data_IF_563024871756
#
_entry.id   IF_563024871756
#
_cell.length_a   1.000
_cell.length_b   1.000
_cell.length_c   1.000
_cell.angle_alpha   90.00
_cell.angle_beta   90.00
_cell.angle_gamma   90.00
#
_symmetry.space_group_name_H-M   'P 1'
#
loop_
_entity.id
_entity.type
_entity.pdbx_description
1 polymer ?
#
# COMPACT_ATOMS: atom_id res chain seq x y z
N UNK A 1 23.38 -3.55 14.37
CA UNK A 1 23.65 -2.28 13.25
C UNK A 1 22.52 -2.22 13.06
N UNK A 2 22.85 -0.52 12.67
CA UNK A 2 21.61 0.33 12.54
C UNK A 2 20.85 0.21 11.02
N UNK A 3 19.48 0.13 11.37
CA UNK A 3 18.48 0.44 9.97
C UNK A 3 17.52 1.72 9.70
N UNK A 4 17.54 1.73 8.71
CA UNK A 4 16.57 2.61 8.61
C UNK A 4 15.17 2.15 7.13
N UNK A 5 13.89 2.57 7.54
CA UNK A 5 13.11 2.07 6.36
C UNK A 5 12.45 3.13 5.82
N UNK A 6 12.30 3.40 4.75
CA UNK A 6 11.44 4.51 3.86
C UNK A 6 10.17 3.60 3.45
N UNK A 7 9.56 4.42 3.46
CA UNK A 7 8.24 3.75 2.89
C UNK A 7 7.43 5.08 2.14
N UNK A 8 7.07 5.15 0.78
CA UNK A 8 6.63 5.60 0.58
C UNK A 8 5.00 5.97 0.89
N UNK A 9 4.22 7.27 0.84
CA UNK A 9 2.95 7.48 1.81
C UNK A 9 1.93 6.79 0.83
N UNK A 10 1.76 6.29 0.06
CA UNK A 10 0.51 5.00 0.19
C UNK A 10 0.79 4.17 1.03
N UNK A 11 1.87 3.84 1.46
CA UNK A 11 2.03 2.76 2.85
C UNK A 11 1.61 3.39 4.11
N UNK A 12 0.74 2.66 4.86
CA UNK A 12 0.25 2.83 6.12
C UNK A 12 1.09 2.41 7.17
N UNK A 13 1.88 3.25 7.91
CA UNK A 13 2.72 2.91 9.13
C UNK A 13 1.87 2.65 10.63
N UNK A 14 2.21 1.66 11.07
CA UNK A 14 1.88 1.79 12.62
C UNK A 14 2.12 2.11 13.60
N UNK A 15 1.70 2.67 14.77
CA UNK A 15 2.15 3.29 15.50
C UNK A 15 3.19 2.51 16.26
N UNK A 16 3.91 1.12 16.09
CA UNK A 16 4.80 1.10 16.87
C UNK A 16 5.70 1.42 15.67
N UNK A 17 5.63 1.08 14.47
CA UNK A 17 6.71 1.73 13.16
C UNK A 17 7.23 2.91 13.81
N UNK A 18 6.15 3.97 14.07
CA UNK A 18 5.90 5.41 13.68
C UNK A 18 7.20 5.33 15.17
N UNK A 19 6.75 5.10 16.20
CA UNK A 19 7.50 5.16 17.36
C UNK A 19 8.77 4.59 17.66
N UNK A 20 9.11 3.59 16.70
CA UNK A 20 10.12 3.03 16.80
C UNK A 20 11.51 3.85 16.05
N UNK A 21 11.18 5.16 15.23
CA UNK A 21 12.14 5.59 14.85
C UNK A 21 13.04 5.61 13.72
N UNK A 22 12.84 4.29 13.26
CA UNK A 22 13.29 3.47 12.22
C UNK A 22 12.36 3.94 10.90
N UNK A 23 11.47 4.11 11.06
CA UNK A 23 10.54 4.26 9.65
C UNK A 23 10.54 6.04 9.59
N UNK A 24 10.29 6.39 8.17
CA UNK A 24 9.98 7.30 7.50
C UNK A 24 9.26 7.34 6.26
N UNK A 25 8.57 8.37 6.17
CA UNK A 25 7.61 8.35 4.80
C UNK A 25 8.18 9.38 3.65
N UNK A 26 8.34 9.20 2.76
CA UNK A 26 8.62 9.32 1.53
C UNK A 26 7.06 9.99 0.71
N UNK A 27 6.82 11.18 1.18
CA UNK A 27 5.33 12.08 0.70
C UNK A 27 5.24 12.24 -0.35
N UNK A 28 3.80 11.27 -0.85
CA UNK A 28 3.71 11.43 -2.28
C UNK A 28 3.13 13.18 -2.40
N UNK A 29 2.52 13.68 -3.51
CA UNK A 29 1.52 14.90 -3.81
C UNK A 29 0.64 14.35 -4.25
N UNK A 30 -0.42 15.26 -3.47
CA UNK A 30 -2.02 15.25 -4.15
C UNK A 30 -2.71 16.21 -4.85
N UNK A 31 -3.62 16.53 -5.77
CA UNK A 31 -4.07 17.39 -6.29
C UNK A 31 -5.66 17.25 -6.28
N UNK A 32 -6.37 18.25 -5.66
CA UNK A 32 -8.40 18.18 -5.66
C UNK A 32 -8.03 19.77 -6.20
N UNK A 33 -8.79 19.85 -7.26
CA UNK A 33 -8.67 21.22 -8.13
C UNK A 33 -7.17 21.59 -8.19
N UNK A 34 -7.76 23.01 -7.77
CA UNK A 34 -6.54 24.06 -7.42
C UNK A 34 -5.47 23.48 -5.88
N UNK A 35 -5.75 23.08 -5.28
CA UNK A 35 -5.43 22.40 -3.64
C UNK A 35 -4.79 21.34 -4.24
N UNK A 36 -3.22 21.53 -3.79
CA UNK A 36 -2.23 21.28 -3.81
C UNK A 36 -1.95 20.41 -2.04
N UNK A 37 -1.94 19.31 -2.21
CA UNK A 37 -1.70 18.48 -0.49
C UNK A 37 -0.39 17.40 -0.06
N UNK A 38 0.32 17.77 0.65
CA UNK A 38 1.45 16.57 1.05
C UNK A 38 1.03 16.08 1.86
N UNK A 39 0.94 14.02 1.11
CA UNK A 39 0.85 12.88 2.10
C UNK A 39 1.60 12.88 2.99
N UNK A 40 1.73 13.59 3.94
CA UNK A 40 2.49 14.04 5.15
C UNK A 40 1.84 13.73 6.74
N UNK A 41 2.65 14.03 7.70
CA UNK A 41 1.75 13.67 8.92
C UNK A 41 0.87 15.30 9.65
N UNK A 42 0.88 15.46 8.28
CA UNK A 42 -0.85 16.36 9.07
C UNK A 42 -1.75 16.21 7.66
N UNK A 43 -1.81 15.11 6.94
CA UNK A 43 -2.71 14.51 6.56
C UNK A 43 -4.20 14.30 6.69
N UNK A 44 -5.36 15.08 6.57
CA UNK A 44 -6.22 15.13 7.34
C UNK A 44 -7.43 14.24 6.13
N UNK A 45 -7.72 13.25 6.74
CA UNK A 45 -8.76 11.98 5.89
C UNK A 45 -9.99 12.83 5.57
N UNK A 46 -10.35 13.38 6.42
CA UNK A 46 -11.73 13.76 6.28
C UNK A 46 -12.04 14.88 5.71
N UNK A 47 -11.12 15.79 5.73
CA UNK A 47 -11.07 17.17 5.33
C UNK A 47 -11.15 16.52 3.76
N UNK A 48 -9.97 15.64 3.22
CA UNK A 48 -9.87 15.46 2.10
C UNK A 48 -10.55 15.08 1.51
N UNK A 49 -11.58 13.92 2.24
CA UNK A 49 -12.48 13.85 1.35
C UNK A 49 -13.75 14.37 1.10
N UNK A 50 -13.85 15.42 1.96
CA UNK A 50 -14.82 16.25 1.84
C UNK A 50 -14.83 17.31 0.59
N UNK A 51 -13.27 17.75 0.24
CA UNK A 51 -12.49 18.52 -0.87
C UNK A 51 -13.02 17.54 -2.11
N UNK A 52 -12.25 16.41 -1.95
CA UNK A 52 -12.86 15.40 -3.41
C UNK A 52 -14.15 15.39 -3.52
N UNK A 53 -15.03 15.59 -2.52
CA UNK A 53 -16.73 14.90 -3.27
C UNK A 53 -17.45 16.36 -3.46
N UNK A 54 -16.98 17.73 -3.09
CA UNK A 54 -17.19 18.94 -3.53
C UNK A 54 -16.41 19.37 -4.98
N UNK A 55 -15.20 18.77 -5.20
CA UNK A 55 -14.63 18.87 -6.60
C UNK A 55 -15.17 17.96 -7.92
N UNK A 56 -15.38 19.21 -8.88
CA UNK A 56 -16.17 18.49 -9.68
C UNK A 56 -14.85 17.36 -10.83
N UNK A 57 -13.79 17.73 -10.95
CA UNK A 57 -12.61 17.24 -11.32
C UNK A 57 -11.91 15.96 -10.42
N UNK A 58 -11.74 15.29 -11.43
CA UNK A 58 -10.79 13.58 -10.78
C UNK A 58 -9.22 14.42 -10.25
N UNK A 59 -9.10 13.92 -8.71
CA UNK A 59 -8.10 14.04 -8.00
C UNK A 59 -7.12 13.20 -8.47
N UNK A 60 -5.75 14.03 -8.25
CA UNK A 60 -4.40 13.55 -9.22
C UNK A 60 -3.24 12.65 -8.06
N UNK A 61 -2.42 12.27 -7.95
CA UNK A 61 -1.23 12.53 -7.62
C UNK A 61 -0.11 12.30 -8.36
N UNK A 62 1.19 12.82 -7.66
CA UNK A 62 2.44 12.55 -7.92
C UNK A 62 3.57 12.03 -6.96
N UNK A 63 4.58 11.05 -7.71
CA UNK A 63 5.38 10.26 -6.68
C UNK A 63 6.13 11.05 -6.64
N UNK A 64 7.06 10.64 -4.89
CA UNK A 64 8.00 11.94 -4.53
C UNK A 64 9.21 11.89 -6.05
N UNK A 65 9.78 12.88 -5.45
CA UNK A 65 10.91 12.73 -6.24
C UNK A 65 12.37 12.52 -6.41
N UNK A 66 13.71 11.75 -6.54
CA UNK A 66 14.10 11.47 -6.60
C UNK A 66 15.14 12.05 -5.75
N UNK A 67 15.29 13.08 -5.17
CA UNK A 67 15.83 14.25 -4.54
C UNK A 67 15.25 14.00 -2.88
N UNK A 68 13.97 13.88 -2.89
CA UNK A 68 13.44 13.37 -1.40
C UNK A 68 13.95 11.70 -0.87
N UNK A 69 14.07 11.11 -1.79
CA UNK A 69 14.68 9.71 -1.37
C UNK A 69 15.98 9.81 -1.18
N UNK A 70 16.83 10.55 -2.39
CA UNK A 70 18.14 10.54 -1.76
C UNK A 70 18.32 11.20 -0.68
N UNK A 71 17.75 12.19 0.06
CA UNK A 71 17.85 12.51 0.97
C UNK A 71 17.34 12.15 2.33
N UNK A 72 16.26 11.19 2.57
CA UNK A 72 16.32 10.17 3.38
C UNK A 72 17.04 8.67 3.52
N UNK A 73 18.16 8.83 2.13
CA UNK A 73 19.23 7.96 2.12
C UNK A 73 20.20 8.47 3.11
N UNK A 74 20.35 9.65 2.95
CA UNK A 74 21.18 10.17 3.59
C UNK A 74 21.34 10.32 5.61
N UNK A 75 21.34 9.58 6.28
CA UNK A 75 21.30 9.26 7.23
C UNK A 75 22.47 8.71 8.06
N UNK A 76 22.40 8.66 9.55
CA UNK A 76 23.39 8.06 10.28
C UNK A 76 22.79 5.96 9.87
N UNK A 77 21.93 5.74 9.62
CA UNK A 77 22.24 3.81 9.56
C UNK A 77 23.21 3.25 8.51
N UNK A 78 23.40 2.37 9.02
CA UNK A 78 24.44 1.86 8.21
C UNK A 78 23.94 0.68 6.92
N UNK A 79 22.61 0.60 7.15
CA UNK A 79 21.68 -0.13 5.76
C UNK A 79 20.29 1.00 6.07
N UNK A 80 19.43 0.90 5.08
CA UNK A 80 18.58 1.58 4.35
C UNK A 80 17.49 1.08 3.27
N UNK A 81 16.81 0.33 3.77
CA UNK A 81 15.20 0.02 2.62
C UNK A 81 14.61 0.51 2.15
N UNK A 82 14.57 1.08 1.29
CA UNK A 82 13.12 1.82 0.64
C UNK A 82 11.80 0.66 0.16
N UNK A 83 10.76 1.26 0.47
CA UNK A 83 9.22 0.39 -0.04
C UNK A 83 8.76 1.28 -0.64
N UNK A 84 8.38 0.72 -2.01
CA UNK A 84 7.59 1.74 -3.05
C UNK A 84 6.26 1.35 -3.29
N UNK A 85 5.10 1.70 -3.53
CA UNK A 85 3.86 1.10 -4.03
C UNK A 85 4.68 0.36 -5.63
N UNK A 86 3.50 -0.28 -5.77
CA UNK A 86 3.85 -0.86 -6.98
C UNK A 86 4.62 -0.27 -8.46
N UNK A 87 5.32 -0.79 -8.72
CA UNK A 87 6.13 -0.07 -10.10
C UNK A 87 5.25 0.43 -11.48
N UNK A 88 4.26 -0.38 -11.49
CA UNK A 88 2.79 -0.85 -12.53
C UNK A 88 1.78 0.49 -12.21
N UNK A 89 1.41 1.09 -10.76
CA UNK A 89 0.84 2.10 -10.48
C UNK A 89 1.72 3.15 -10.65
N UNK A 90 2.68 3.56 -10.17
CA UNK A 90 3.77 4.79 -9.85
C UNK A 90 4.71 4.56 -10.03
N UNK A 91 5.62 6.19 -10.85
CA UNK A 91 6.63 6.22 -10.47
C UNK A 91 7.85 6.38 -9.54
N UNK A 92 7.29 5.79 -7.92
CA UNK A 92 8.04 6.09 -6.92
C UNK A 92 9.05 5.05 -7.01
N UNK A 93 8.80 3.81 -7.51
CA UNK A 93 10.10 3.02 -7.29
C UNK A 93 11.13 3.22 -8.79
N UNK A 94 10.78 3.86 -9.72
CA UNK A 94 11.65 4.74 -10.39
C UNK A 94 12.45 5.46 -9.34
N UNK A 95 11.61 6.65 -8.89
CA UNK A 95 12.44 7.98 -8.28
C UNK A 95 12.96 7.14 -7.40
N UNK A 96 12.47 6.09 -6.69
CA UNK A 96 13.91 6.20 -4.98
C UNK A 96 14.99 4.98 -5.92
N UNK A 97 14.61 4.23 -6.98
CA UNK A 97 16.25 3.73 -7.49
C UNK A 97 16.93 5.30 -8.32
N UNK A 98 16.71 5.72 -8.98
CA UNK A 98 17.26 7.06 -8.96
C UNK A 98 17.85 7.99 -8.04
N UNK A 99 17.39 8.10 -7.18
CA UNK A 99 17.23 8.65 -5.37
C UNK A 99 19.04 8.25 -5.16
N UNK A 100 18.64 6.50 -5.20
CA UNK A 100 19.78 5.94 -4.67
C UNK A 100 21.01 6.26 -5.38
N UNK A 101 20.97 6.22 -6.96
CA UNK A 101 22.50 6.53 -7.76
C UNK A 101 22.41 8.03 -7.50
N UNK A 102 21.82 8.87 -7.69
CA UNK A 102 22.49 10.01 -7.07
C UNK A 102 22.89 10.29 -5.47
N UNK A 103 22.38 9.24 -4.58
CA UNK A 103 23.00 8.87 -3.27
C UNK A 103 24.71 8.78 -3.33
N UNK A 104 24.66 7.33 -4.33
CA UNK A 104 25.85 6.85 -4.42
C UNK A 104 27.38 7.67 -5.13
N UNK A 105 26.46 8.12 -6.03
CA UNK A 105 27.52 9.43 -6.84
C UNK A 105 27.72 10.25 -5.65
N UNK A 106 27.18 10.96 -4.85
CA UNK A 106 27.20 12.32 -4.53
C UNK A 106 28.26 11.74 -3.04
N UNK A 107 27.89 10.30 -1.84
CA UNK A 107 27.87 10.69 -0.95
C UNK A 107 29.07 8.85 -0.69
N UNK A 108 28.84 8.44 -1.97
CA UNK A 108 29.86 6.77 -1.98
C UNK A 108 28.97 5.65 -1.95
N UNK A 109 29.42 4.48 -1.94
CA UNK A 109 28.74 3.37 -1.69
C UNK A 109 27.99 3.17 -0.23
N UNK A 110 26.56 2.43 -0.04
CA UNK A 110 26.14 2.03 1.56
C UNK A 110 25.37 1.29 0.99
N UNK A 111 24.73 0.20 1.90
CA UNK A 111 23.56 -0.62 1.93
C UNK A 111 22.61 -0.11 1.63
N UNK A 112 21.94 0.02 0.33
CA UNK A 112 20.66 0.75 0.36
C UNK A 112 20.02 -0.17 -0.52
N UNK A 113 18.77 -0.46 -0.83
CA UNK A 113 17.70 -1.45 -1.07
C UNK A 113 16.42 -0.83 -1.55
N UNK A 114 16.13 -1.26 -2.91
CA UNK A 114 14.64 -0.83 -3.08
C UNK A 114 14.09 -1.99 -3.40
N UNK A 115 12.52 -1.89 -2.50
CA UNK A 115 11.49 -2.61 -2.96
C UNK A 115 10.78 -2.51 -3.50
N UNK A 116 10.42 -2.83 -4.48
CA UNK A 116 9.22 -2.44 -5.41
C UNK A 116 7.86 -3.44 -4.97
N UNK A 117 6.82 -3.12 -4.53
CA UNK A 117 6.12 -4.10 -2.72
C UNK A 117 5.15 -4.34 -4.23
N UNK A 118 5.14 -4.67 -5.13
CA UNK A 118 3.92 -5.28 -6.12
C UNK A 118 2.85 -5.15 -5.63
N UNK A 119 2.53 -3.97 -4.66
CA UNK A 119 1.00 -3.87 -3.82
C UNK A 119 1.11 -2.61 -3.54
N UNK A 120 0.30 -2.01 -3.08
CA UNK A 120 -0.37 -0.69 -2.41
C UNK A 120 -0.72 -1.07 -0.92
N UNK A 121 -0.68 0.22 0.02
CA UNK A 121 -1.41 0.67 1.13
C UNK A 121 -0.81 -0.54 2.00
N UNK A 122 -1.38 -1.48 2.61
CA UNK A 122 -1.16 -2.06 3.66
C UNK A 122 0.03 -3.08 3.42
N UNK A 123 -0.12 -3.88 1.85
CA UNK A 123 1.07 -4.19 1.28
C UNK A 123 2.00 -3.76 2.27
N UNK A 124 2.59 -2.90 1.63
CA UNK A 124 3.30 -2.28 2.35
C UNK A 124 4.24 -2.39 3.50
N UNK A 125 2.56 -2.18 4.25
CA UNK A 125 3.08 -2.12 5.89
C UNK A 125 3.94 -3.27 6.11
N UNK A 126 3.01 -4.63 5.51
CA UNK A 126 3.55 -5.54 5.73
C UNK A 126 5.19 -5.91 5.40
N UNK A 127 5.31 -5.68 4.09
CA UNK A 127 6.36 -5.53 3.82
C UNK A 127 8.03 -5.08 5.03
N UNK A 128 7.45 -3.57 5.35
CA UNK A 128 8.29 -2.82 6.07
C UNK A 128 8.22 -3.59 7.34
N UNK A 129 7.15 -4.53 7.96
CA UNK A 129 7.02 -5.51 9.28
C UNK A 129 8.12 -6.47 9.07
N UNK A 130 8.18 -6.79 7.99
CA UNK A 130 9.22 -8.03 7.36
C UNK A 130 10.71 -7.89 7.68
N UNK A 131 10.69 -6.48 6.85
CA UNK A 131 11.91 -5.99 7.18
C UNK A 131 12.53 -5.93 8.49
N UNK A 132 11.84 -5.14 9.14
CA UNK A 132 12.13 -5.09 10.48
C UNK A 132 12.38 -6.20 11.15
N UNK A 133 11.91 -7.51 11.37
CA UNK A 133 11.68 -8.77 11.67
C UNK A 133 12.94 -9.45 11.26
N UNK A 134 13.43 -9.09 9.88
CA UNK A 134 14.85 -9.69 9.94
C UNK A 134 15.99 -9.21 10.47
N UNK A 135 15.97 -7.86 10.49
CA UNK A 135 17.32 -7.25 11.32
C UNK A 135 17.30 -7.43 12.24
N UNK A 136 15.55 -7.64 12.90
CA UNK A 136 15.80 -8.24 14.67
C UNK A 136 16.36 -9.01 15.06
N UNK A 137 16.42 -10.36 13.48
CA UNK A 137 17.12 -11.82 14.04
C UNK A 137 18.45 -11.62 13.83
N UNK A 138 18.96 -10.19 13.46
CA UNK A 138 20.31 -10.18 13.03
C UNK A 138 21.16 -10.63 11.60
N UNK A 139 19.93 -10.85 10.95
CA UNK A 139 19.95 -11.19 9.73
C UNK A 139 21.07 -10.24 8.67
N UNK A 140 22.73 -10.62 8.14
CA UNK A 140 22.57 -9.75 7.15
C UNK A 140 22.28 -8.92 6.09
N UNK A 141 22.93 -7.52 5.66
CA UNK A 141 21.61 -7.13 4.27
C UNK A 141 21.67 -8.33 3.08
N UNK A 142 21.93 -8.90 2.86
CA UNK A 142 22.06 -9.75 1.55
C UNK A 142 21.05 -10.46 2.24
N UNK A 143 20.77 -11.25 3.20
CA UNK A 143 19.71 -12.04 3.01
C UNK A 143 18.57 -11.80 3.58
N UNK A 144 18.33 -10.51 4.43
CA UNK A 144 16.97 -9.41 4.79
C UNK A 144 16.65 -9.55 2.93
N UNK A 145 17.49 -9.16 2.03
CA UNK A 145 16.86 -9.04 0.66
C UNK A 145 16.42 -9.75 0.37
N UNK A 146 17.11 -10.94 0.56
CA UNK A 146 16.52 -12.07 -0.02
C UNK A 146 15.39 -12.70 0.60
N UNK A 147 15.14 -12.61 1.86
CA UNK A 147 14.15 -12.62 2.65
C UNK A 147 12.65 -11.77 2.31
N UNK A 148 12.98 -10.87 2.15
CA UNK A 148 11.85 -9.70 1.62
C UNK A 148 11.57 -9.74 0.44
N UNK A 149 12.21 -10.02 -0.52
CA UNK A 149 11.77 -10.47 -2.35
C UNK A 149 10.94 -11.53 -2.05
N UNK A 150 11.67 -12.54 -1.42
CA UNK A 150 10.78 -13.91 -1.18
C UNK A 150 9.24 -13.82 -0.51
N UNK A 151 9.11 -12.91 0.10
CA UNK A 151 8.05 -12.78 0.87
C UNK A 151 7.05 -11.71 0.12
N UNK A 152 7.56 -10.94 -0.92
CA UNK A 152 6.62 -10.18 -2.04
C UNK A 152 6.27 -11.11 -3.11
N UNK A 153 6.86 -11.84 -3.17
CA UNK A 153 6.34 -12.87 -4.36
C UNK A 153 5.09 -13.52 -3.79
N UNK A 154 5.07 -13.98 -2.24
CA UNK A 154 3.96 -14.23 -1.78
C UNK A 154 3.19 -13.72 -1.37
N UNK A 155 3.33 -12.62 -1.11
CA UNK A 155 2.00 -11.52 -1.01
C UNK A 155 0.85 -11.14 -2.22
N UNK A 156 -0.50 -11.19 -1.79
CA UNK A 156 -1.52 -11.13 -2.12
C UNK A 156 -1.85 -9.70 -1.88
N UNK A 157 -2.84 -9.27 -2.46
CA UNK A 157 -3.63 -8.23 -2.48
C UNK A 157 -4.91 -7.99 -2.82
N UNK A 158 -5.85 -7.42 -2.02
CA UNK A 158 -7.07 -7.89 -2.29
C UNK A 158 -7.97 -6.10 -2.17
N UNK A 159 -8.79 -5.87 -2.50
CA UNK A 159 -9.22 -4.71 -2.53
C UNK A 159 -11.17 -4.69 -3.01
N UNK A 160 -12.10 -4.37 -2.20
CA UNK A 160 -13.59 -4.08 -2.68
C UNK A 160 -13.43 -2.39 -2.67
N UNK A 161 -13.84 -1.61 -3.33
CA UNK A 161 -14.27 -0.09 -3.53
C UNK A 161 -15.76 0.41 -3.66
N UNK A 162 -15.89 1.21 -3.46
CA UNK A 162 -17.62 2.15 -3.73
C UNK A 162 -17.71 2.39 -5.11
N UNK A 163 -16.23 2.80 -5.64
CA UNK A 163 -16.11 3.04 -7.26
C UNK A 163 -14.86 3.10 -7.78
N UNK A 164 -14.74 2.75 -9.23
CA UNK A 164 -13.20 2.33 -9.16
C UNK A 164 -12.85 3.91 -10.20
N UNK A 165 -13.94 4.45 -10.44
CA UNK A 165 -13.60 6.17 -10.98
C UNK A 165 -12.04 6.68 -11.36
N UNK A 166 -11.57 6.61 -10.52
CA UNK A 166 -10.34 7.24 -9.90
C UNK A 166 -9.00 6.84 -10.12
N UNK A 167 -9.54 5.45 -10.13
CA UNK A 167 -8.58 4.23 -10.45
C UNK A 167 -8.02 4.44 -12.61
N UNK A 168 -9.61 4.27 -13.09
CA UNK A 168 -9.67 4.22 -14.26
C UNK A 168 -9.46 5.91 -14.78
N UNK A 169 -9.95 7.04 -14.30
CA UNK A 169 -9.33 8.49 -15.12
C UNK A 169 -7.76 8.65 -14.82
N UNK A 170 -7.55 8.10 -13.84
CA UNK A 170 -5.74 7.95 -13.68
C UNK A 170 -5.25 7.17 -14.33
N UNK A 171 -6.09 6.36 -14.77
CA UNK A 171 -5.32 5.12 -15.94
C UNK A 171 -4.42 3.99 -15.34
N UNK A 172 -4.85 3.64 -14.44
CA UNK A 172 -4.30 2.68 -13.29
C UNK A 172 -5.56 1.35 -12.86
N UNK A 173 -6.29 1.30 -14.41
CA UNK A 173 -6.92 0.00 -14.91
C UNK A 173 -6.65 -0.16 -16.50
N UNK A 174 -5.37 0.06 -16.35
CA UNK A 174 -5.00 -0.56 -17.92
C UNK A 174 -5.48 -2.23 -18.23
N UNK A 175 -5.84 -2.25 -19.13
CA UNK A 175 -6.26 -3.47 -19.77
C UNK A 175 -7.50 -4.30 -19.24
N UNK A 176 -7.64 -3.72 -18.06
CA UNK A 176 -9.33 -4.46 -17.93
C UNK A 176 -10.47 -4.17 -18.86
N UNK A 177 -10.70 -4.84 -19.25
CA UNK A 177 -12.12 -4.82 -20.20
C UNK A 177 -12.71 -3.83 -19.79
N UNK A 178 -13.72 -2.75 -20.36
CA UNK A 178 -14.20 -2.03 -19.65
C UNK A 178 -15.52 -2.58 -18.64
N UNK A 179 -14.95 -2.42 -16.91
CA UNK A 179 -15.74 -2.82 -15.91
C UNK A 179 -16.97 -1.99 -16.03
N UNK A 180 -18.26 -2.90 -17.06
CA UNK A 180 -19.15 -2.56 -17.48
C UNK A 180 -19.99 -1.40 -15.60
N UNK A 181 -20.03 -0.70 -15.89
CA UNK A 181 -20.70 0.48 -14.83
C UNK A 181 -21.85 0.90 -15.23
N UNK A 182 -22.36 0.05 -15.82
CA UNK A 182 -23.63 0.28 -16.45
C UNK A 182 -25.03 -0.89 -15.55
N UNK A 183 -24.67 -1.58 -14.33
CA UNK A 183 -25.14 -2.56 -13.96
C UNK A 183 -25.49 -2.18 -12.55
N UNK A 184 -26.52 -1.61 -11.97
CA UNK A 184 -26.77 -0.96 -10.86
C UNK A 184 -26.35 -1.50 -9.80
N UNK A 185 -25.51 -1.59 -8.89
CA UNK A 185 -24.92 -1.80 -7.93
C UNK A 185 -23.80 -2.78 -7.75
N UNK A 186 -23.27 -3.38 -8.89
CA UNK A 186 -22.46 -4.33 -8.99
C UNK A 186 -20.99 -3.48 -8.50
N UNK A 187 -20.71 -4.18 -7.54
CA UNK A 187 -18.97 -3.92 -7.08
C UNK A 187 -17.99 -5.31 -7.34
N UNK A 188 -16.83 -4.48 -7.57
CA UNK A 188 -15.83 -5.70 -8.69
C UNK A 188 -15.06 -6.13 -7.03
N UNK A 189 -14.60 -7.18 -6.93
CA UNK A 189 -13.58 -7.87 -6.13
C UNK A 189 -12.43 -7.83 -7.24
N UNK A 190 -11.32 -6.96 -6.59
CA UNK A 190 -9.98 -6.74 -7.13
C UNK A 190 -8.86 -7.07 -6.66
N UNK A 191 -8.22 -7.39 -7.15
CA UNK A 191 -6.76 -7.83 -6.74
C UNK A 191 -5.30 -7.24 -7.24
N UNK A 192 -4.49 -7.71 -7.15
CA UNK A 192 -2.61 -7.57 -8.03
C UNK A 192 -2.41 -8.75 -8.57
N UNK A 193 -1.83 -8.74 -9.70
CA UNK A 193 -1.36 -9.81 -10.79
C UNK A 193 0.14 -10.13 -10.18
N UNK A 194 0.92 -10.78 -10.39
CA UNK A 194 2.41 -11.32 -9.49
C UNK A 194 3.13 -9.85 -10.08
N UNK A 195 3.25 -9.46 -10.95
CA UNK A 195 3.80 -8.11 -11.14
C UNK A 195 3.30 -6.64 -10.31
N UNK A 196 2.15 -7.10 -10.32
CA UNK A 196 1.17 -5.37 -9.16
C UNK A 196 0.97 -4.83 -9.92
N UNK A 197 0.32 -5.20 -11.33
CA UNK A 197 -0.87 -4.77 -12.10
C UNK A 197 -1.81 -5.28 -11.36
N UNK A 198 -3.33 -4.30 -11.35
CA UNK A 198 -4.42 -4.67 -10.82
C UNK A 198 -5.09 -5.45 -11.55
N UNK A 199 -6.07 -6.32 -11.20
CA UNK A 199 -6.78 -7.67 -11.92
C UNK A 199 -8.15 -7.67 -11.32
N UNK A 200 -9.11 -8.27 -11.97
CA UNK A 200 -10.72 -8.12 -11.73
C UNK A 200 -10.84 -10.00 -11.22
N UNK A 201 -10.78 -10.15 -9.93
CA UNK A 201 -11.05 -11.73 -9.26
C UNK A 201 -12.44 -12.16 -9.35
N UNK A 202 -13.23 -10.97 -9.23
CA UNK A 202 -14.68 -11.21 -9.01
C UNK A 202 -15.56 -10.41 -9.15
N UNK A 203 -16.79 -10.12 -9.10
CA UNK A 203 -18.02 -9.13 -8.82
C UNK A 203 -18.93 -10.07 -7.83
N UNK A 204 -20.15 -8.73 -7.18
CA UNK A 204 -20.64 -9.24 -6.81
C UNK A 204 -22.10 -7.83 -7.01
N UNK A 205 -23.28 -8.20 -6.30
CA UNK A 205 -24.26 -7.31 -5.99
C UNK A 205 -24.31 -6.71 -5.05
N UNK A 206 -23.59 -5.51 -4.78
CA UNK A 206 -23.75 -5.01 -3.16
C UNK A 206 -22.69 -5.15 -2.55
N UNK A 207 -21.96 -4.03 -1.34
CA UNK A 207 -20.59 -4.07 -0.85
C UNK A 207 -20.47 -5.08 0.24
N UNK A 208 -21.54 -5.68 0.38
CA UNK A 208 -21.42 -6.82 1.70
C UNK A 208 -21.20 -8.04 1.01
N UNK A 209 -21.67 -8.02 0.06
CA UNK A 209 -21.57 -9.30 -0.76
C UNK A 209 -20.39 -9.32 -1.33
N UNK A 210 -20.10 -8.06 -2.21
CA UNK A 210 -18.73 -7.92 -2.53
C UNK A 210 -17.27 -8.42 -1.40
N UNK A 211 -17.14 -7.71 -0.02
CA UNK A 211 -16.86 -7.95 0.69
C UNK A 211 -16.59 -9.54 1.67
N UNK A 212 -17.44 -9.97 1.23
CA UNK A 212 -17.84 -12.01 1.89
C UNK A 212 -17.08 -12.59 0.47
N UNK A 213 -17.35 -11.93 -0.76
CA UNK A 213 -16.46 -12.74 -1.88
C UNK A 213 -14.92 -12.68 -1.64
N UNK A 214 -14.31 -11.11 -1.61
CA UNK A 214 -13.05 -10.76 -1.21
C UNK A 214 -12.52 -11.43 0.03
N UNK A 215 -13.27 -11.95 1.18
CA UNK A 215 -12.85 -12.77 2.08
C UNK A 215 -12.55 -14.27 1.19
N UNK A 216 -13.54 -15.01 0.69
CA UNK A 216 -13.50 -16.13 -0.20
C UNK A 216 -11.99 -15.98 -0.78
N UNK A 217 -12.05 -14.93 -1.68
CA UNK A 217 -10.32 -15.04 -2.49
C UNK A 217 -9.40 -15.01 -1.16
N UNK A 218 -8.92 -14.40 -0.21
CA UNK A 218 -8.03 -14.62 0.70
C UNK A 218 -8.08 -15.63 1.29
N UNK A 219 -9.11 -16.75 1.79
CA UNK A 219 -8.85 -17.98 1.73
C UNK A 219 -8.55 -18.60 1.72
N UNK A 220 -9.26 -18.81 0.27
CA UNK A 220 -8.39 -19.50 -1.08
C UNK A 220 -7.22 -19.52 -1.36
N UNK A 221 -6.18 -18.59 -1.08
CA UNK A 221 -5.06 -18.14 -1.48
C UNK A 221 -3.78 -18.48 -0.34
N UNK A 222 -5.02 -18.12 0.49
CA UNK A 222 -4.00 -18.63 2.24
C UNK A 222 -3.12 -19.49 2.29
N UNK A 223 -1.92 -20.27 2.55
CA UNK A 223 -0.91 -20.81 3.13
C UNK A 223 -0.42 -20.63 4.37
N UNK A 224 -0.47 -21.52 4.80
CA UNK A 224 -0.32 -21.44 6.37
C UNK A 224 -0.36 -20.65 7.45
N UNK A 225 -2.23 -20.36 7.66
CA UNK A 225 -2.46 -19.12 8.26
C UNK A 225 -2.45 -19.07 9.50
N UNK A 226 -1.68 -19.69 10.04
CA UNK A 226 -1.34 -19.76 11.55
C UNK A 226 0.06 -19.21 11.57
N UNK A 227 0.91 -18.86 10.80
CA UNK A 227 1.98 -18.19 10.59
C UNK A 227 2.16 -16.68 10.08
N UNK A 228 1.03 -16.49 8.99
CA UNK A 228 0.83 -15.47 8.23
C UNK A 228 0.20 -14.00 9.25
N UNK A 229 0.60 -12.52 9.29
CA UNK A 229 -0.21 -11.23 9.64
C UNK A 229 -0.71 -10.92 8.46
N UNK A 230 -1.87 -10.59 8.58
CA UNK A 230 -3.30 -10.14 7.72
C UNK A 230 -2.69 -8.39 8.14
N UNK A 231 -3.40 -7.94 7.02
CA UNK A 231 -3.21 -6.14 7.31
C UNK A 231 -4.77 -6.00 6.03
N UNK A 232 -5.57 -5.12 6.93
CA UNK A 232 -6.30 -4.30 6.61
C UNK A 232 -6.46 -2.56 6.59
N UNK A 233 -6.40 -2.05 5.51
CA UNK A 233 -6.84 -0.58 5.28
C UNK A 233 -8.20 -0.51 5.55
N UNK A 234 -8.70 0.74 5.60
CA UNK A 234 -10.20 1.18 5.09
C UNK A 234 -10.35 2.78 4.90
N UNK A 235 -10.48 3.64 3.99
CA UNK A 235 -11.33 4.49 3.87
C UNK A 235 -12.59 5.33 4.41
N UNK A 236 -12.25 5.76 5.55
CA UNK A 236 -13.49 6.00 6.54
C UNK A 236 -15.18 5.05 6.54
N UNK A 237 -14.39 3.90 6.60
CA UNK A 237 -15.22 2.75 7.29
C UNK A 237 -14.85 1.76 8.27
N UNK A 238 -14.62 2.28 9.27
CA UNK A 238 -14.09 0.83 10.37
C UNK A 238 -14.70 0.52 10.73
N UNK A 239 -16.20 0.36 10.55
CA UNK A 239 -17.08 -0.94 10.88
C UNK A 239 -17.18 -1.81 10.10
N UNK A 240 -17.08 -1.74 8.62
CA UNK A 240 -16.40 -2.60 7.53
C UNK A 240 -15.22 -3.27 7.37
N UNK A 241 -14.21 -2.87 7.98
CA UNK A 241 -13.48 -3.32 8.82
C UNK A 241 -13.13 -4.34 9.14
N UNK A 242 -13.53 -4.21 10.78
CA UNK A 242 -14.23 -4.52 11.63
C UNK A 242 -15.46 -6.30 11.21
N UNK A 243 -16.45 -6.14 10.41
CA UNK A 243 -16.47 -6.83 10.08
C UNK A 243 -16.16 -8.04 8.90
N UNK A 244 -15.42 -7.09 7.96
CA UNK A 244 -14.06 -8.30 7.62
C UNK A 244 -13.29 -8.90 8.39
N UNK A 245 -12.76 -8.18 8.97
CA UNK A 245 -11.76 -9.16 10.27
C UNK A 245 -12.62 -10.00 10.51
N UNK A 246 -13.86 -9.65 11.50
CA UNK A 246 -14.46 -11.03 12.09
C UNK A 246 -15.22 -11.66 10.75
N UNK A 247 -15.71 -11.83 9.95
CA UNK A 247 -15.29 -13.04 8.92
C UNK A 247 -14.43 -14.28 8.41
N UNK A 248 -13.47 -13.71 8.48
CA UNK A 248 -12.06 -14.27 8.71
C UNK A 248 -11.35 -14.99 9.60
N UNK A 249 -11.56 -14.21 10.71
CA UNK A 249 -11.66 -15.02 12.04
C UNK A 249 -12.51 -16.11 12.66
N UNK A 250 -13.67 -16.08 12.09
CA UNK A 250 -14.71 -17.31 12.19
C UNK A 250 -14.42 -18.57 11.34
N UNK A 251 -13.72 -18.30 10.64
CA UNK A 251 -13.31 -19.30 8.90
C UNK A 251 -11.52 -19.61 9.29
N UNK A 252 -10.34 -18.73 9.62
CA UNK A 252 -9.44 -19.18 9.45
C UNK A 252 -8.59 -18.55 11.02
N UNK A 253 -7.76 -19.25 11.30
CA UNK A 253 -6.66 -18.88 12.21
C UNK A 253 -5.54 -18.36 11.67
N UNK A 254 -5.23 -17.19 11.84
CA UNK A 254 -4.34 -15.91 11.51
C UNK A 254 -3.34 -15.51 12.91
N UNK A 255 -2.12 -15.69 12.43
CA UNK A 255 -1.11 -14.97 13.81
C UNK A 255 -1.68 -13.64 14.24
N UNK A 256 -2.03 -12.84 13.20
CA UNK A 256 -2.55 -11.24 14.08
C UNK A 256 -3.40 -10.89 12.77
N UNK A 257 -3.95 -10.24 13.16
CA UNK A 257 -5.07 -9.06 11.92
C UNK A 257 -4.90 -8.04 12.48
N UNK A 258 -4.56 -6.86 11.89
CA UNK A 258 -4.00 -6.03 11.73
C UNK A 258 -5.30 -4.31 11.31
N UNK A 259 -5.75 -3.53 11.80
CA UNK A 259 -6.50 -2.55 10.64
C UNK A 259 -6.48 -0.71 10.51
N UNK A 260 -5.77 -0.62 9.81
CA UNK A 260 -5.28 0.63 9.60
C UNK A 260 -6.26 1.44 8.95
N UNK A 261 -6.33 3.27 9.09
CA UNK A 261 -6.72 3.92 8.07
C UNK A 261 -6.03 4.75 7.02
N UNK A 262 -6.51 4.08 5.78
CA UNK A 262 -6.03 4.84 4.62
C UNK A 262 -5.27 6.07 4.64
N UNK A 263 -3.98 6.46 4.44
CA UNK A 263 -3.44 7.73 4.12
C UNK A 263 -3.58 8.51 3.02
N UNK A 264 -3.36 9.74 2.29
CA UNK A 264 -3.50 10.03 1.53
C UNK A 264 -3.58 9.74 0.37
N UNK A 265 -3.11 9.26 -0.09
CA UNK A 265 -2.90 8.19 -1.82
C UNK A 265 -3.66 7.24 -1.65
N UNK A 266 -3.78 6.32 -0.54
CA UNK A 266 -4.60 5.17 -0.48
C UNK A 266 -5.93 5.64 -0.32
N UNK A 267 -6.73 6.88 0.23
CA UNK A 267 -7.68 7.29 0.34
C UNK A 267 -8.24 8.08 -0.88
N UNK A 268 -7.20 8.54 -1.80
CA UNK A 268 -7.94 9.07 -2.83
C UNK A 268 -8.29 8.08 -3.61
N UNK A 269 -7.59 6.74 -3.97
CA UNK A 269 -7.97 5.92 -4.94
C UNK A 269 -9.38 5.06 -4.38
N UNK A 270 -8.70 4.50 -2.78
CA UNK A 270 -9.93 3.70 -2.07
C UNK A 270 -11.30 4.44 -2.65
N UNK A 271 -11.42 5.71 -2.18
CA UNK A 271 -12.74 6.64 -2.20
C UNK A 271 -13.32 6.08 -0.63
N UNK A 272 -14.08 6.98 -0.58
CA UNK A 272 -14.89 6.82 1.25
C UNK A 272 -15.74 5.13 0.71
N UNK A 273 -15.33 4.63 2.20
CA UNK A 273 -16.09 2.94 2.04
C UNK A 273 -15.28 2.27 1.48
N UNK A 274 -14.06 2.21 0.75
CA UNK A 274 -13.15 1.45 0.23
C UNK A 274 -12.30 0.65 1.21
N UNK A 275 -12.22 -1.02 1.26
CA UNK A 275 -11.62 -1.58 1.78
C UNK A 275 -10.12 -2.71 1.44
N UNK A 276 -9.52 -2.12 1.65
CA UNK A 276 -8.12 -3.29 1.53
C UNK A 276 -7.68 -4.15 2.34
N UNK A 277 -6.78 -5.26 1.73
CA UNK A 277 -6.50 -6.29 2.02
C UNK A 277 -5.17 -6.85 1.28
N UNK A 278 -4.18 -7.03 2.70
CA UNK A 278 -2.82 -7.52 1.95
C UNK A 278 -2.53 -8.88 3.01
N UNK A 279 -1.74 -9.86 2.61
CA UNK A 279 -1.63 -11.23 3.11
C UNK A 279 -0.63 -12.09 2.48
#
# INVERSE_FOLDING_TARGET
>A
MSYKVIVDSCGELTAEMKASGRFETASLGLEVGDCHIIDDGSFNQAEFLKNVAECPTCPKSSCPSPETFMEGYHCDAERVYAVTLSSELSGSYNSAVLGKNLYEEEYGEKDIYVFNSKSASVGQTLIGMKIAQCEERGMTFKEVVAAVEAYIEEQHTYFVLETLETLRKNGRLTGLKAIAATVLNIKPVMGATPKGEICQLGQARGIKKALKNMVDCVIADLKDPESKVLAISHCNCPQRAQDVKKMLEERVKLKDIIILDTRGVSSMYANDGGVIIAV
#
